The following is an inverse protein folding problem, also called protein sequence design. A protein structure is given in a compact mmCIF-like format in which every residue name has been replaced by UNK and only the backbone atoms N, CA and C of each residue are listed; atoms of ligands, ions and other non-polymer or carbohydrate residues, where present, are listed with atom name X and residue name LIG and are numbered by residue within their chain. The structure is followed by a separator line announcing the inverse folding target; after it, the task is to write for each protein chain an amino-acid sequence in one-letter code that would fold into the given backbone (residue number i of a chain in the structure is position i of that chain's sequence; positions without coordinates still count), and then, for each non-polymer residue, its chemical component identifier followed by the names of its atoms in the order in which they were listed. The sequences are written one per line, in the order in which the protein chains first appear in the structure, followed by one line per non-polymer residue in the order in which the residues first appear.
data_IF_260843202065
#
_entry.id   IF_260843202065
#
_cell.length_a   1.000
_cell.length_b   1.000
_cell.length_c   1.000
_cell.angle_alpha   90.00
_cell.angle_beta   90.00
_cell.angle_gamma   90.00
#
_symmetry.space_group_name_H-M   'P 1'
#
loop_
_entity.id
_entity.type
_entity.pdbx_description
1 polymer ?
#
# COMPACT_ATOMS: atom_id res chain seq x y z
N UNK A 1 21.26 84.23 5.15
CA UNK A 1 22.61 84.07 4.51
C UNK A 1 21.88 82.83 3.73
N UNK A 2 22.17 83.11 2.81
CA UNK A 2 21.32 82.00 1.41
C UNK A 2 22.31 80.50 1.38
N UNK A 3 21.33 79.87 0.62
CA UNK A 3 21.70 78.43 -0.45
C UNK A 3 22.57 77.12 0.41
N UNK A 4 22.67 75.98 0.36
CA UNK A 4 22.12 75.50 -1.26
C UNK A 4 21.39 74.20 -0.56
N UNK A 5 20.22 72.97 -0.92
CA UNK A 5 20.45 72.75 -2.68
C UNK A 5 19.63 71.55 -2.81
N UNK A 6 18.73 71.19 -3.39
CA UNK A 6 18.23 69.70 -3.10
C UNK A 6 18.85 69.26 -4.93
N UNK A 7 19.18 68.67 -4.60
CA UNK A 7 19.54 66.89 -6.06
C UNK A 7 18.84 65.66 -5.52
N UNK A 8 18.05 65.71 -7.17
CA UNK A 8 17.06 64.46 -7.19
C UNK A 8 18.46 63.68 -7.91
N UNK A 9 18.73 62.59 -7.09
CA UNK A 9 19.05 61.28 -7.68
C UNK A 9 18.39 60.42 -9.10
N UNK A 10 19.14 60.75 -9.87
CA UNK A 10 18.30 60.04 -11.39
C UNK A 10 18.39 58.62 -11.11
N UNK A 11 17.78 57.82 -11.80
CA UNK A 11 17.60 56.21 -11.64
C UNK A 11 18.76 55.87 -12.57
N UNK A 12 19.26 54.44 -12.01
CA UNK A 12 20.42 54.18 -12.42
C UNK A 12 19.93 53.18 -13.67
N UNK A 13 20.54 52.59 -14.49
CA UNK A 13 20.15 52.03 -15.93
C UNK A 13 19.95 50.30 -15.38
N UNK A 14 18.78 50.43 -16.04
CA UNK A 14 18.36 49.09 -16.09
C UNK A 14 19.54 47.88 -16.19
N UNK A 15 20.19 47.09 -15.08
CA UNK A 15 20.97 45.79 -15.88
C UNK A 15 20.12 44.73 -16.50
N UNK A 16 20.47 44.34 -17.63
CA UNK A 16 19.78 43.20 -18.78
C UNK A 16 19.61 42.24 -17.90
N UNK A 17 18.54 41.36 -17.83
CA UNK A 17 18.12 40.48 -17.03
C UNK A 17 19.36 38.79 -17.72
N UNK A 18 20.23 38.52 -17.38
CA UNK A 18 21.05 37.30 -17.65
C UNK A 18 19.40 36.18 -18.04
N UNK A 19 19.57 35.21 -18.95
CA UNK A 19 18.80 34.42 -19.43
C UNK A 19 19.49 33.15 -17.95
N UNK A 20 18.40 32.95 -17.21
CA UNK A 20 18.16 31.67 -16.10
C UNK A 20 18.62 30.51 -17.24
N UNK A 21 20.07 29.73 -17.25
CA UNK A 21 19.97 28.32 -17.35
C UNK A 21 19.17 27.35 -17.05
N UNK A 22 18.12 26.60 -17.61
CA UNK A 22 17.45 25.32 -17.26
C UNK A 22 18.27 24.92 -16.59
N UNK A 23 18.13 24.27 -15.47
CA UNK A 23 18.90 22.98 -14.86
C UNK A 23 18.90 21.61 -15.40
N UNK A 24 19.70 21.14 -16.19
CA UNK A 24 19.69 20.37 -17.29
C UNK A 24 19.53 18.89 -16.42
N UNK A 25 18.42 18.10 -16.84
CA UNK A 25 17.93 16.99 -15.51
C UNK A 25 18.93 15.87 -16.23
N UNK A 26 19.47 16.03 -15.02
CA UNK A 26 20.77 14.51 -14.75
C UNK A 26 19.67 13.58 -14.82
N UNK A 27 19.71 12.71 -16.11
CA UNK A 27 18.97 10.94 -16.04
C UNK A 27 19.50 10.07 -15.20
N UNK A 28 19.48 9.89 -13.81
CA UNK A 28 20.19 9.74 -12.72
C UNK A 28 19.90 7.58 -13.61
N UNK A 29 20.24 7.31 -14.43
CA UNK A 29 20.22 6.06 -14.26
C UNK A 29 20.00 5.08 -13.16
N UNK A 30 18.94 4.92 -12.93
CA UNK A 30 18.64 3.59 -12.20
C UNK A 30 19.11 2.26 -12.15
N UNK A 31 20.70 2.16 -11.53
CA UNK A 31 20.78 0.72 -11.96
C UNK A 31 19.90 -0.61 -11.37
N UNK A 32 19.11 -0.94 -12.14
CA UNK A 32 18.38 -2.13 -11.63
C UNK A 32 18.93 -2.75 -11.85
N UNK A 33 19.35 -3.54 -10.18
CA UNK A 33 19.87 -4.90 -9.85
C UNK A 33 18.82 -5.96 -10.48
N UNK A 34 19.52 -6.92 -11.32
CA UNK A 34 18.42 -7.86 -11.87
C UNK A 34 18.05 -8.56 -10.95
N UNK A 35 16.57 -8.43 -10.81
CA UNK A 35 15.22 -9.03 -10.25
C UNK A 35 15.69 -10.24 -10.64
N UNK A 36 15.79 -11.75 -9.44
CA UNK A 36 15.80 -13.03 -9.46
C UNK A 36 14.95 -13.50 -9.68
N UNK A 37 14.56 -14.08 -11.44
CA UNK A 37 13.80 -14.49 -11.67
C UNK A 37 12.77 -15.80 -11.73
N UNK A 38 13.58 -16.50 -10.44
CA UNK A 38 12.44 -17.34 -9.64
C UNK A 38 13.01 -17.43 -8.02
N UNK A 39 11.77 -16.40 -7.53
CA UNK A 39 11.98 -16.69 -6.15
C UNK A 39 10.54 -17.79 -6.00
N UNK A 40 11.31 -19.09 -4.74
CA UNK A 40 10.61 -19.91 -4.36
C UNK A 40 9.23 -19.13 -3.26
N UNK A 41 8.24 -19.06 -3.66
CA UNK A 41 7.33 -18.24 -2.50
C UNK A 41 6.98 -19.58 -1.47
N UNK A 42 6.91 -20.73 -1.82
CA UNK A 42 6.90 -21.61 -0.38
C UNK A 42 7.80 -21.41 0.45
N UNK A 43 9.24 -21.38 0.06
CA UNK A 43 10.60 -21.26 0.73
C UNK A 43 10.40 -19.77 1.67
N UNK A 44 9.45 -18.75 0.62
CA UNK A 44 9.92 -17.53 1.27
C UNK A 44 8.34 -17.27 2.25
N UNK A 45 7.04 -17.88 2.47
CA UNK A 45 5.95 -18.61 3.57
C UNK A 45 6.82 -18.81 4.53
N UNK A 46 7.46 -20.11 4.52
CA UNK A 46 8.11 -20.66 5.38
C UNK A 46 8.95 -19.82 6.38
N UNK A 47 9.97 -19.06 5.55
CA UNK A 47 10.92 -17.83 5.77
C UNK A 47 10.15 -17.28 6.88
N UNK A 48 8.55 -16.26 6.65
CA UNK A 48 8.07 -15.51 7.57
C UNK A 48 7.32 -16.37 8.44
N UNK A 49 6.69 -16.93 7.94
CA UNK A 49 6.06 -18.17 8.99
C UNK A 49 6.73 -18.32 10.52
N UNK A 50 8.29 -18.17 10.20
CA UNK A 50 9.33 -18.92 11.55
C UNK A 50 10.11 -17.14 12.03
N UNK A 51 9.39 -16.13 11.53
CA UNK A 51 10.41 -14.97 12.39
C UNK A 51 9.99 -14.70 13.70
N UNK A 52 8.98 -15.50 14.22
CA UNK A 52 9.31 -15.52 15.72
C UNK A 52 9.79 -16.83 16.49
N UNK A 53 10.78 -17.49 15.82
CA UNK A 53 11.61 -18.28 16.44
C UNK A 53 12.35 -18.16 16.85
N UNK A 54 13.22 -18.73 17.67
CA UNK A 54 14.91 -18.32 17.96
C UNK A 54 15.79 -17.91 16.85
N UNK A 55 16.81 -16.50 16.98
CA UNK A 55 17.56 -16.03 16.00
C UNK A 55 16.93 -16.35 14.40
N UNK A 56 15.48 -16.50 14.28
CA UNK A 56 14.86 -16.14 13.01
C UNK A 56 13.90 -14.91 13.36
N UNK A 57 14.56 -14.01 12.49
CA UNK A 57 14.28 -12.48 12.18
C UNK A 57 14.23 -12.22 10.83
N UNK A 58 13.22 -11.87 10.17
CA UNK A 58 12.90 -11.41 8.86
C UNK A 58 13.77 -11.05 8.30
N UNK A 59 14.79 -9.64 8.19
CA UNK A 59 16.18 -9.58 7.55
C UNK A 59 17.37 -10.21 7.47
N UNK A 60 17.39 -11.69 8.50
CA UNK A 60 18.38 -12.72 8.19
C UNK A 60 17.82 -13.24 7.70
N UNK A 61 16.50 -13.64 7.71
CA UNK A 61 16.14 -14.95 7.01
C UNK A 61 15.53 -14.51 5.23
N UNK A 62 15.20 -13.10 4.77
CA UNK A 62 14.42 -13.20 3.83
C UNK A 62 15.88 -11.35 3.11
N UNK A 63 16.00 -11.84 2.00
CA UNK A 63 16.95 -10.77 0.79
C UNK A 63 15.88 -9.77 0.73
N UNK A 64 16.12 -8.61 0.57
CA UNK A 64 15.83 -7.47 -0.29
C UNK A 64 15.00 -7.96 -1.55
N UNK A 65 16.56 -8.41 -2.45
CA UNK A 65 16.00 -8.80 -3.88
C UNK A 65 14.31 -9.75 -3.74
N UNK A 66 14.64 -10.92 -2.79
CA UNK A 66 13.54 -11.62 -2.82
C UNK A 66 12.09 -10.95 -2.46
N UNK A 67 12.09 -9.76 -1.42
CA UNK A 67 10.92 -8.68 -1.37
C UNK A 67 10.88 -7.69 -2.63
N UNK A 68 12.23 -7.57 -3.26
CA UNK A 68 12.05 -6.45 -4.46
C UNK A 68 10.96 -7.85 -5.82
N UNK A 69 11.41 -9.20 -6.00
CA UNK A 69 10.85 -10.16 -6.69
C UNK A 69 9.27 -10.29 -6.82
N UNK A 70 9.21 -10.51 -4.73
CA UNK A 70 7.80 -10.60 -4.07
C UNK A 70 6.79 -9.31 -4.79
N UNK A 71 7.38 -8.43 -4.69
CA UNK A 71 6.49 -7.36 -5.36
C UNK A 71 6.04 -6.94 -6.77
N UNK A 72 7.45 -7.58 -7.57
CA UNK A 72 6.87 -7.87 -9.03
C UNK A 72 5.84 -8.43 -9.62
N UNK A 73 5.92 -9.96 -8.70
CA UNK A 73 5.10 -10.73 -9.05
C UNK A 73 3.77 -10.45 -8.47
N UNK A 74 3.35 -10.06 -7.29
CA UNK A 74 1.95 -9.65 -6.63
C UNK A 74 1.62 -8.54 -7.38
N UNK A 75 2.63 -7.44 -8.07
CA UNK A 75 1.97 -6.34 -8.88
C UNK A 75 1.48 -7.34 -10.27
N UNK A 76 1.91 -7.83 -10.75
CA UNK A 76 1.78 -8.60 -11.87
C UNK A 76 -0.08 -9.70 -11.92
N UNK A 77 -0.20 -10.01 -10.87
CA UNK A 77 -1.04 -10.73 -10.33
C UNK A 77 -2.30 -9.43 -9.75
N UNK A 78 -1.83 -8.30 -9.54
CA UNK A 78 -3.25 -7.72 -9.25
C UNK A 78 -3.13 -6.88 -10.63
N UNK A 79 -2.93 -6.75 -11.53
CA UNK A 79 -2.48 -5.52 -12.53
C UNK A 79 -3.47 -6.82 -13.98
N UNK A 80 -3.81 -8.23 -13.43
CA UNK A 80 -4.16 -9.15 -14.28
C UNK A 80 -5.61 -9.09 -13.86
N UNK A 81 -5.95 -8.75 -12.75
CA UNK A 81 -7.61 -8.30 -11.62
C UNK A 81 -7.78 -7.70 -12.08
N UNK A 82 -9.72 -6.85 -12.15
CA UNK A 82 -10.19 -5.79 -11.72
C UNK A 82 -10.49 -4.99 -11.11
N UNK A 83 -10.66 -3.80 -11.13
CA UNK A 83 -10.40 -2.91 -9.89
C UNK A 83 -11.95 -3.23 -9.00
N UNK A 84 -12.79 -4.15 -9.05
CA UNK A 84 -13.93 -4.62 -8.74
C UNK A 84 -13.42 -6.03 -8.64
N UNK A 85 -13.29 -6.68 -7.29
CA UNK A 85 -13.08 -8.01 -7.31
C UNK A 85 -14.59 -9.08 -7.13
N UNK A 86 -14.99 -9.79 -7.81
CA UNK A 86 -16.58 -10.25 -7.28
C UNK A 86 -15.48 -12.14 -7.23
N UNK A 87 -17.02 -12.27 -5.66
CA UNK A 87 -16.24 -13.61 -5.34
C UNK A 87 -17.29 -14.14 -4.65
N UNK A 88 -17.78 -15.60 -4.70
CA UNK A 88 -18.55 -16.29 -3.88
C UNK A 88 -18.26 -16.79 -2.42
N UNK A 89 -19.52 -16.70 -2.00
CA UNK A 89 -19.02 -17.68 -0.51
C UNK A 89 -19.05 -19.08 -0.48
N UNK A 90 -18.54 -20.18 0.23
CA UNK A 90 -17.54 -19.58 1.74
C UNK A 90 -16.48 -18.19 1.58
N UNK A 91 -16.77 -17.33 2.41
CA UNK A 91 -15.26 -16.06 2.41
C UNK A 91 -15.38 -15.76 3.46
N UNK A 92 -13.82 -15.47 3.85
CA UNK A 92 -14.03 -15.00 5.83
C UNK A 92 -13.40 -13.02 4.95
N UNK A 93 -14.25 -12.10 5.64
CA UNK A 93 -14.12 -10.73 5.59
C UNK A 93 -12.89 -9.95 6.65
N UNK A 94 -12.00 -9.79 6.34
CA UNK A 94 -11.02 -9.34 7.71
C UNK A 94 -11.04 -7.66 7.39
N UNK A 95 -10.79 -6.99 8.44
CA UNK A 95 -10.70 -5.69 8.17
C UNK A 95 -8.95 -5.88 8.35
N UNK A 96 -8.82 -3.96 8.99
CA UNK A 96 -6.99 -3.74 8.95
C UNK A 96 -6.68 -4.54 10.09
N UNK A 97 -5.34 -4.65 9.67
CA UNK A 97 -4.26 -4.89 10.53
C UNK A 97 -2.82 -4.28 10.93
N UNK A 98 -2.83 -3.27 10.44
CA UNK A 98 -1.90 -2.04 10.96
C UNK A 98 -0.41 -2.65 11.10
N UNK A 99 0.22 -3.77 10.44
CA UNK A 99 1.47 -4.16 11.09
C UNK A 99 1.00 -5.13 12.40
N UNK A 100 0.31 -5.75 12.61
CA UNK A 100 -0.06 -6.53 14.20
C UNK A 100 -0.23 -8.03 13.16
N UNK A 101 1.31 -8.54 13.17
CA UNK A 101 1.70 -9.91 12.44
C UNK A 101 1.01 -10.81 13.36
N UNK A 102 1.48 -10.94 15.08
CA UNK A 102 0.77 -11.88 15.91
C UNK A 102 -0.62 -12.14 15.75
N UNK A 103 -1.38 -10.67 15.69
CA UNK A 103 -2.39 -10.95 15.48
C UNK A 103 -3.26 -11.73 14.53
N UNK A 104 -2.54 -11.47 13.47
CA UNK A 104 -3.07 -11.89 11.54
C UNK A 104 -2.42 -13.40 12.31
N UNK A 105 -1.18 -14.31 12.53
CA UNK A 105 -1.07 -15.42 12.89
C UNK A 105 -2.54 -16.30 13.56
N UNK A 106 -2.96 -15.70 14.83
CA UNK A 106 -3.63 -15.72 15.33
C UNK A 106 -5.25 -15.86 14.91
N UNK A 107 -5.58 -15.15 13.90
CA UNK A 107 -6.52 -15.15 12.70
C UNK A 107 -6.85 -16.17 12.03
N UNK A 108 -5.43 -16.54 11.21
CA UNK A 108 -5.28 -17.91 10.25
C UNK A 108 -5.43 -19.12 11.53
N UNK A 109 -4.97 -19.32 12.68
CA UNK A 109 -5.10 -20.78 13.55
C UNK A 109 -6.21 -20.77 13.71
N UNK A 110 -7.24 -19.59 14.33
CA UNK A 110 -8.58 -19.66 14.27
C UNK A 110 -8.90 -19.71 13.20
N UNK A 111 -8.93 -19.25 12.36
CA UNK A 111 -9.80 -19.74 10.79
C UNK A 111 -9.14 -20.20 9.59
N UNK A 112 -8.06 -20.95 9.82
CA UNK A 112 -7.68 -21.89 8.83
C UNK A 112 -6.73 -20.74 7.88
N UNK A 113 -5.97 -22.16 7.51
CA UNK A 113 -4.39 -20.97 7.02
C UNK A 113 -4.92 -20.98 5.30
N UNK A 114 -4.67 -20.36 4.92
CA UNK A 114 -4.77 -20.70 2.82
C UNK A 114 -4.03 -21.77 2.48
N UNK A 115 -4.60 -22.66 1.02
CA UNK A 115 -6.03 -22.13 0.74
C UNK A 115 -7.21 -23.02 1.15
N UNK A 116 -7.03 -23.43 1.97
CA UNK A 116 -8.21 -24.33 2.70
C UNK A 116 -9.38 -23.42 3.17
N UNK A 117 -8.90 -22.12 3.24
CA UNK A 117 -10.20 -21.03 3.71
C UNK A 117 -10.22 -20.03 2.76
N UNK A 118 -11.28 -19.18 2.28
CA UNK A 118 -10.59 -18.05 1.21
C UNK A 118 -10.94 -17.12 2.25
N UNK A 119 -10.12 -15.51 1.76
CA UNK A 119 -9.85 -14.67 2.32
C UNK A 119 -10.34 -13.46 1.81
N UNK A 120 -10.48 -12.17 2.51
CA UNK A 120 -10.93 -10.86 1.84
C UNK A 120 -10.65 -9.99 2.46
N UNK A 121 -8.91 -9.05 2.34
CA UNK A 121 -9.31 -8.61 3.44
C UNK A 121 -9.33 -6.94 2.74
N UNK A 122 -9.70 -6.02 3.71
CA UNK A 122 -10.37 -4.09 3.04
C UNK A 122 -9.48 -3.73 3.20
N UNK A 123 -7.90 -3.73 3.53
CA UNK A 123 -6.68 -2.89 3.26
C UNK A 123 -6.49 -2.32 4.91
N UNK A 124 -5.39 -1.70 5.06
CA UNK A 124 -4.97 -1.05 5.95
C UNK A 124 -4.09 -1.98 7.03
N UNK A 125 -2.89 -2.55 5.52
CA UNK A 125 -1.89 -3.49 6.12
C UNK A 125 -0.76 -3.04 6.78
N UNK A 126 -0.67 -1.63 6.60
CA UNK A 126 0.81 -1.63 7.23
C UNK A 126 0.41 0.18 8.02
N UNK A 127 1.61 0.73 8.42
CA UNK A 127 1.25 1.98 9.73
C UNK A 127 1.24 1.23 10.52
N UNK A 128 1.27 1.85 11.36
CA UNK A 128 1.27 1.94 13.17
C UNK A 128 1.72 0.53 13.88
N UNK A 129 1.76 -0.18 13.50
CA UNK A 129 2.47 -1.47 13.87
C UNK A 129 3.82 -1.75 13.85
N UNK A 130 4.38 -2.40 14.60
CA UNK A 130 5.61 -3.25 14.70
C UNK A 130 6.26 -4.48 13.45
N UNK A 131 5.25 -4.78 12.98
CA UNK A 131 5.88 -5.72 11.96
C UNK A 131 5.10 -5.51 10.51
N UNK A 132 5.54 -4.44 10.18
CA UNK A 132 4.12 -4.45 8.67
C UNK A 132 5.30 -5.08 7.82
N UNK A 133 6.59 -5.20 7.35
CA UNK A 133 7.15 -5.79 6.83
C UNK A 133 6.83 -7.47 6.76
N UNK A 134 6.98 -8.21 7.65
CA UNK A 134 6.06 -9.13 7.98
C UNK A 134 4.50 -9.51 7.65
N UNK A 135 3.73 -8.61 8.24
CA UNK A 135 2.64 -8.92 7.36
C UNK A 135 2.12 -8.69 5.98
N UNK A 136 2.41 -7.66 5.05
CA UNK A 136 2.17 -7.39 4.10
C UNK A 136 3.44 -8.30 2.78
N UNK A 137 4.51 -8.50 3.19
CA UNK A 137 5.16 -9.88 2.60
C UNK A 137 4.25 -10.91 2.61
N UNK A 138 3.38 -11.48 4.04
CA UNK A 138 3.10 -12.71 4.12
C UNK A 138 1.77 -12.61 3.01
N UNK A 139 1.14 -11.59 3.48
CA UNK A 139 -0.09 -11.41 2.30
C UNK A 139 0.13 -11.01 1.28
N UNK A 140 1.11 -10.49 0.45
CA UNK A 140 1.79 -10.94 -1.13
C UNK A 140 2.20 -12.32 -1.53
N UNK A 141 2.69 -12.92 -0.54
CA UNK A 141 3.00 -14.29 -0.83
C UNK A 141 1.78 -14.99 -1.11
N UNK A 142 0.71 -15.03 -0.24
CA UNK A 142 -0.34 -15.57 -0.44
C UNK A 142 -1.41 -15.13 -1.50
N UNK A 143 -1.46 -13.99 -1.33
CA UNK A 143 -1.79 -13.34 -2.60
C UNK A 143 -1.42 -13.77 -4.09
N UNK A 144 0.32 -14.36 -4.45
CA UNK A 144 0.46 -14.82 -5.37
C UNK A 144 0.54 -16.22 -5.78
N UNK A 145 0.49 -16.98 -4.66
CA UNK A 145 0.05 -18.42 -4.34
C UNK A 145 -0.93 -18.74 -4.62
N UNK A 146 -2.29 -17.89 -4.45
CA UNK A 146 -3.68 -18.38 -4.27
C UNK A 146 -4.08 -17.40 -4.69
N UNK A 147 -4.63 -16.88 -5.78
CA UNK A 147 -4.91 -15.38 -6.41
C UNK A 147 -6.35 -15.62 -6.49
N UNK A 148 -7.13 -17.00 -6.14
CA UNK A 148 -8.32 -17.15 -6.69
C UNK A 148 -9.05 -17.70 -5.32
N UNK A 149 -8.80 -17.36 -4.10
CA UNK A 149 -8.73 -17.59 -2.25
C UNK A 149 -8.09 -16.97 -2.13
N UNK A 150 -7.38 -15.47 -2.20
CA UNK A 150 -6.78 -14.74 -1.24
C UNK A 150 -7.14 -13.59 -2.02
N UNK A 151 -7.76 -12.53 -1.35
CA UNK A 151 -8.10 -11.32 -2.06
C UNK A 151 -8.28 -9.97 -1.22
N UNK A 152 -7.37 -9.07 -1.81
CA UNK A 152 -6.77 -7.87 -0.88
C UNK A 152 -7.08 -6.74 -1.51
N UNK A 153 -8.34 -5.61 -1.05
CA UNK A 153 -8.36 -4.68 -1.44
C UNK A 153 -7.46 -3.45 -0.76
N UNK A 154 -7.45 -2.42 -1.33
CA UNK A 154 -6.61 -1.83 -0.74
C UNK A 154 -7.40 -0.21 -0.17
N UNK A 155 -6.79 -0.07 1.19
CA UNK A 155 -7.22 0.81 2.29
C UNK A 155 -6.23 1.87 1.91
N UNK A 156 -6.60 2.79 2.97
CA UNK A 156 -5.73 4.74 2.85
C UNK A 156 -4.67 4.21 2.89
N UNK A 157 -3.88 3.44 4.15
CA UNK A 157 -2.53 3.50 4.33
C UNK A 157 -1.80 2.89 3.14
N UNK A 158 -1.75 2.16 1.84
CA UNK A 158 -1.72 1.51 1.02
C UNK A 158 -1.39 2.87 -0.26
N UNK A 159 -0.78 3.82 0.60
CA UNK A 159 -1.07 5.14 -0.26
C UNK A 159 0.20 5.93 0.29
N UNK A 160 1.18 6.81 -0.84
CA UNK A 160 2.40 7.12 -0.49
C UNK A 160 2.12 8.31 0.33
N UNK A 161 1.47 9.53 0.23
CA UNK A 161 1.22 10.63 1.47
C UNK A 161 1.21 9.80 2.50
N UNK A 162 0.91 8.73 2.87
CA UNK A 162 -0.18 8.08 4.09
C UNK A 162 1.14 7.23 4.81
N UNK A 163 1.84 6.23 3.96
CA UNK A 163 2.49 5.34 4.61
C UNK A 163 4.03 6.03 5.02
N UNK A 164 4.53 6.82 4.22
CA UNK A 164 5.56 7.70 4.66
C UNK A 164 5.47 8.39 5.85
N UNK A 165 4.69 8.90 6.35
CA UNK A 165 4.51 9.88 7.38
C UNK A 165 3.85 8.89 8.56
N UNK A 166 3.02 7.46 8.86
CA UNK A 166 2.98 6.53 9.68
C UNK A 166 3.64 5.78 9.73
N UNK A 167 4.91 5.52 9.84
CA UNK A 167 5.64 4.56 9.97
C UNK A 167 6.70 3.76 8.72
N UNK A 168 5.93 2.93 7.92
CA UNK A 168 5.87 1.95 7.25
C UNK A 168 7.09 2.46 6.44
N UNK A 169 7.59 3.86 5.86
CA UNK A 169 8.72 4.02 4.85
C UNK A 169 9.83 3.96 6.21
N UNK A 170 9.90 4.58 7.19
CA UNK A 170 10.79 4.57 8.08
C UNK A 170 11.52 3.15 8.72
N UNK A 171 10.25 2.14 8.65
CA UNK A 171 10.24 0.53 8.86
C UNK A 171 11.51 -0.19 7.41
N UNK A 172 11.20 0.21 6.00
CA UNK A 172 12.08 -0.39 5.08
C UNK A 172 13.14 0.27 5.19
N UNK A 173 13.61 1.76 5.19
CA UNK A 173 14.97 2.35 5.19
C UNK A 173 15.42 2.07 7.05
N UNK A 174 15.08 1.74 7.89
CA UNK A 174 15.68 0.85 9.10
C UNK A 174 15.88 -0.35 9.06
N UNK A 175 15.06 -1.10 8.32
CA UNK A 175 15.27 -2.58 8.18
C UNK A 175 16.21 -3.17 7.36
N UNK A 176 15.99 -2.69 6.03
CA UNK A 176 16.98 -2.74 4.93
C UNK A 176 17.82 -2.00 4.16
N UNK A 177 17.91 -0.98 4.85
CA UNK A 177 18.48 0.49 4.33
C UNK A 177 18.08 1.23 2.67
N UNK A 178 17.21 0.85 2.65
CA UNK A 178 16.38 0.67 1.60
C UNK A 178 15.29 1.47 0.78
N UNK A 179 15.66 2.79 0.42
CA UNK A 179 14.16 3.59 -0.67
C UNK A 179 13.60 3.02 -1.16
N UNK A 180 14.42 2.39 -2.01
CA UNK A 180 13.95 1.94 -3.77
C UNK A 180 13.30 0.45 -3.24
N UNK A 181 13.22 -0.34 -2.08
CA UNK A 181 12.30 -1.38 -1.29
C UNK A 181 10.87 -0.88 -0.94
N UNK A 182 10.60 0.69 -0.85
CA UNK A 182 9.97 1.29 0.20
C UNK A 182 8.83 1.48 -1.35
N UNK A 183 9.57 1.72 -2.20
CA UNK A 183 9.39 2.09 -3.82
C UNK A 183 8.03 1.32 -4.32
N UNK A 184 9.45 0.25 -4.62
CA UNK A 184 8.62 -1.10 -4.94
C UNK A 184 7.21 -1.78 -4.34
N UNK A 185 7.19 -1.59 -2.63
CA UNK A 185 5.48 -1.80 -2.04
C UNK A 185 4.69 -0.95 -2.89
N UNK A 186 4.85 1.19 -3.22
CA UNK A 186 4.26 1.69 -3.55
C UNK A 186 3.86 1.11 -4.99
N UNK A 187 4.90 1.13 -5.92
CA UNK A 187 3.60 0.27 -7.66
C UNK A 187 3.75 -0.87 -6.85
N UNK A 188 3.32 -2.12 -6.44
CA UNK A 188 1.86 -2.93 -6.17
C UNK A 188 0.67 -2.01 -5.52
N UNK A 189 0.81 -1.41 -4.15
CA UNK A 189 -0.32 -0.76 -3.79
C UNK A 189 -1.02 0.24 -5.17
N UNK A 190 -0.76 0.88 -5.84
CA UNK A 190 -0.77 1.10 -6.89
C UNK A 190 -1.86 0.46 -7.81
N UNK A 191 -1.94 -0.84 -7.74
CA UNK A 191 -2.61 -1.67 -8.85
C UNK A 191 -3.61 -2.51 -8.34
N UNK A 192 -3.62 -2.05 -6.48
CA UNK A 192 -4.53 -3.08 -6.03
C UNK A 192 -5.84 -2.84 -6.06
N UNK A 193 -6.73 -3.32 -6.05
CA UNK A 193 -8.51 -3.69 -6.44
C UNK A 193 -9.05 -2.57 -4.89
N UNK A 194 -9.96 -1.54 -5.22
CA UNK A 194 -10.48 -0.52 -4.31
C UNK A 194 -12.16 -1.79 -3.96
N UNK A 195 -12.70 -1.92 -4.38
CA UNK A 195 -13.64 -2.68 -3.72
C UNK A 195 -13.92 -4.25 -4.25
N UNK A 196 -14.58 -4.92 -3.03
CA UNK A 196 -15.41 -6.33 -3.54
C UNK A 196 -16.65 -6.92 -3.79
N UNK A 197 -17.09 -7.58 -4.44
CA UNK A 197 -18.40 -7.55 -4.25
C UNK A 197 -18.86 -9.36 -3.79
N UNK A 198 -19.32 -9.76 -2.62
CA UNK A 198 -19.90 -11.13 -2.36
C UNK A 198 -20.55 -11.21 -2.59
N UNK A 199 -21.23 -12.76 -2.91
CA UNK A 199 -21.98 -13.22 -3.55
C UNK A 199 -22.92 -12.35 -4.37
N UNK A 200 -23.12 -11.45 -5.43
CA UNK A 200 -23.71 -10.40 -5.82
C UNK A 200 -24.45 -9.42 -4.80
N UNK A 201 -24.01 -9.50 -4.09
CA UNK A 201 -25.05 -8.94 -2.67
C UNK A 201 -24.55 -8.00 -1.91
N UNK A 202 -23.13 -8.10 -1.64
CA UNK A 202 -22.49 -7.61 -0.57
C UNK A 202 -21.39 -6.49 -0.65
N UNK A 203 -21.41 -5.50 -1.42
CA UNK A 203 -20.23 -4.74 -1.90
C UNK A 203 -19.23 -4.47 -0.54
N UNK A 204 -18.34 -5.09 -0.17
CA UNK A 204 -16.64 -4.70 0.46
C UNK A 204 -16.04 -3.64 -0.11
N UNK A 205 -15.59 -2.82 0.84
CA UNK A 205 -14.61 -1.45 0.61
C UNK A 205 -14.28 -0.89 1.81
N UNK A 206 -13.35 -0.35 1.61
CA UNK A 206 -12.72 0.53 2.93
C UNK A 206 -13.13 1.57 3.15
N UNK A 207 -13.82 2.01 4.32
CA UNK A 207 -14.90 2.33 4.70
C UNK A 207 -14.56 4.49 4.58
N UNK A 208 -12.88 4.49 4.47
CA UNK A 208 -12.65 5.89 4.59
C UNK A 208 -12.25 6.57 2.56
N UNK A 209 -12.79 5.34 1.88
CA UNK A 209 -12.73 5.61 0.19
C UNK A 209 -14.34 6.44 -0.24
N UNK A 210 -15.31 6.34 1.20
CA UNK A 210 -16.63 6.49 0.71
C UNK A 210 -16.75 7.84 0.70
N UNK A 211 -15.78 8.68 1.11
CA UNK A 211 -15.69 10.52 1.77
C UNK A 211 -15.66 10.92 0.25
N UNK A 212 -14.97 10.63 -0.24
CA UNK A 212 -14.43 11.52 -1.64
C UNK A 212 -14.91 10.98 -2.96
N UNK A 213 -15.63 9.55 -2.65
CA UNK A 213 -16.24 8.73 -3.51
C UNK A 213 -17.81 9.74 -4.07
N UNK A 214 -18.10 9.79 -2.74
CA UNK A 214 -19.87 10.19 -2.26
C UNK A 214 -20.21 11.64 -2.96
N UNK A 215 -19.01 12.63 -3.33
CA UNK A 215 -18.77 13.90 -3.29
C UNK A 215 -18.82 14.10 -5.07
N UNK A 216 -18.58 12.99 -5.97
CA UNK A 216 -18.52 12.90 -7.82
C UNK A 216 -19.14 11.91 -8.44
N UNK A 217 -19.70 11.03 -7.89
CA UNK A 217 -20.68 10.11 -8.09
C UNK A 217 -22.19 10.04 -7.71
N UNK A 218 -23.29 10.92 -9.15
CA UNK A 218 -24.23 10.71 -9.16
C UNK A 218 -25.29 9.38 -8.73
N UNK A 219 -25.68 9.38 -7.52
CA UNK A 219 -26.71 8.52 -6.69
C UNK A 219 -27.75 7.32 -7.47
N UNK A 220 -27.34 6.44 -8.06
CA UNK A 220 -27.79 5.02 -8.30
C UNK A 220 -26.73 3.86 -7.37
N UNK A 221 -25.75 4.01 -6.91
CA UNK A 221 -25.12 3.56 -6.12
C UNK A 221 -25.93 3.51 -4.48
N UNK A 222 -26.39 4.50 -4.38
CA UNK A 222 -26.51 5.22 -3.00
C UNK A 222 -27.97 4.49 -2.09
N UNK A 223 -28.38 4.08 -3.42
CA UNK A 223 -29.51 3.51 -2.94
C UNK A 223 -29.61 2.22 -2.02
N UNK A 224 -28.48 1.41 -2.30
CA UNK A 224 -28.22 -0.05 -1.62
C UNK A 224 -27.28 0.61 -0.52
N UNK A 225 -26.66 1.57 -0.20
CA UNK A 225 -26.10 1.51 0.82
C UNK A 225 -26.79 2.14 1.79
N UNK A 226 -27.87 2.86 2.10
CA UNK A 226 -29.01 2.94 3.17
C UNK A 226 -29.55 1.71 3.63
N UNK A 227 -30.01 0.52 2.96
CA UNK A 227 -30.47 -0.62 3.74
C UNK A 227 -29.51 -1.25 4.53
N UNK A 228 -28.39 -1.52 4.43
CA UNK A 228 -27.30 -1.90 5.19
C UNK A 228 -27.54 -1.36 6.62
N UNK A 229 -26.96 -0.08 6.38
CA UNK A 229 -26.34 0.60 7.81
C UNK A 229 -27.53 1.15 8.41
N UNK A 230 -28.63 0.90 8.13
CA UNK A 230 -30.33 0.86 9.16
C UNK A 230 -30.67 -0.45 9.65
N UNK A 231 -29.94 -1.58 9.58
CA UNK A 231 -30.48 -2.71 10.42
C UNK A 231 -29.46 -3.28 11.36
N UNK A 232 -28.02 -2.61 11.64
CA UNK A 232 -27.10 -2.46 12.58
C UNK A 232 -27.03 -1.65 13.48
N UNK A 233 -28.26 -0.64 13.72
CA UNK A 233 -27.72 -0.01 14.95
C UNK A 233 -28.95 0.37 15.38
N UNK A 234 -29.84 -0.88 15.07
CA UNK A 234 -30.78 -0.89 16.29
C UNK A 234 -31.46 -2.08 16.99
N UNK A 235 -30.72 -2.89 17.90
CA UNK A 235 -31.37 -4.22 18.46
C UNK A 235 -29.90 -4.04 19.41
N UNK A 236 -29.49 -3.56 20.32
CA UNK A 236 -29.61 -4.29 21.42
C UNK A 236 -28.78 -3.07 22.71
#
# INVERSE_FOLDING_TARGET
MATPGAMAGAPGPAVPAQPVAQPQGQKSAVEILPVPKNVDIDELICKILNVGAPNCSLTKTVKEADIMALCDMARQVFMSQNSLIEVDPPIRICGDTHGQYADVMRLFDKGGFPPCVNYLFLGDYVDRGRQNLETICLFFCYKVKYPENFFLLRGNHECSAINRVYGFFEECNRRYQSVRLWQAFQDVFNTMPFCGLVGQKILCEFLFLLVKHAYHAHVRVFHIYLQVCTVVCHHN
#
